data_IF_812580850993
#
_entry.id   IF_812580850993
#
_cell.length_a   1.000
_cell.length_b   1.000
_cell.length_c   1.000
_cell.angle_alpha   90.00
_cell.angle_beta   90.00
_cell.angle_gamma   90.00
#
_symmetry.space_group_name_H-M   'P 1'
#
loop_
_entity.id
_entity.type
_entity.pdbx_description
1 polymer ?
#
# COMPACT_ATOMS: atom_id res chain seq x y z
N UNK A 1 -8.58 -3.49 -6.82
CA UNK A 1 -7.78 -2.66 -7.56
C UNK A 1 -7.67 -1.69 -7.22
N UNK A 2 -6.37 -1.07 -6.81
CA UNK A 2 -6.24 -0.04 -5.87
C UNK A 2 -6.22 1.13 -7.37
N UNK A 3 -7.13 2.73 -7.69
CA UNK A 3 -7.72 3.47 -8.14
C UNK A 3 -6.19 4.38 -8.46
N UNK A 4 -4.98 3.60 -7.37
CA UNK A 4 -3.73 4.38 -8.58
C UNK A 4 -3.07 3.60 -9.46
N UNK A 5 -3.42 2.09 -9.60
CA UNK A 5 -3.00 1.43 -10.71
C UNK A 5 -3.66 1.55 -11.75
N UNK A 6 -4.64 1.99 -11.58
CA UNK A 6 -5.98 2.75 -12.63
C UNK A 6 -4.97 4.20 -13.33
N UNK A 7 -4.65 5.05 -12.39
CA UNK A 7 -4.64 6.11 -13.21
C UNK A 7 -2.90 5.52 -13.62
N UNK A 8 -2.37 4.98 -12.82
CA UNK A 8 -0.47 5.07 -13.65
C UNK A 8 -0.97 3.82 -14.92
N UNK A 9 -1.84 3.39 -15.16
CA UNK A 9 -2.32 2.31 -16.11
C UNK A 9 -2.44 3.74 -17.50
N UNK A 10 -3.06 4.86 -16.99
CA UNK A 10 -3.55 5.86 -17.89
C UNK A 10 -2.36 6.75 -18.21
N UNK A 11 -2.09 7.61 -17.11
CA UNK A 11 -0.90 7.98 -18.09
C UNK A 11 0.33 7.43 -18.25
N UNK A 12 0.52 6.04 -18.23
CA UNK A 12 1.70 5.55 -19.30
C UNK A 12 0.97 5.31 -20.91
N UNK A 13 -0.36 5.16 -20.69
CA UNK A 13 -1.56 5.13 -21.90
C UNK A 13 -1.06 6.44 -23.10
N UNK A 14 -0.94 7.79 -22.21
CA UNK A 14 -0.81 9.53 -22.45
C UNK A 14 0.63 8.87 -22.77
N UNK A 15 1.69 8.52 -22.21
CA UNK A 15 3.21 8.49 -22.44
C UNK A 15 3.30 7.55 -23.65
N UNK A 16 3.13 6.58 -24.27
CA UNK A 16 3.30 6.41 -25.13
C UNK A 16 2.84 6.99 -26.18
N UNK A 17 1.43 7.66 -26.55
CA UNK A 17 0.94 8.55 -27.67
C UNK A 17 1.72 9.82 -27.73
N UNK A 18 1.99 10.32 -26.40
CA UNK A 18 2.53 12.54 -26.77
C UNK A 18 3.47 11.97 -25.43
N UNK A 19 4.23 13.17 -25.20
CA UNK A 19 4.47 13.50 -24.34
C UNK A 19 3.66 14.13 -22.97
N UNK A 20 4.42 13.75 -22.07
CA UNK A 20 3.43 14.04 -20.68
C UNK A 20 3.29 15.67 -20.35
N UNK A 21 2.22 16.34 -20.02
CA UNK A 21 2.44 17.18 -19.81
C UNK A 21 3.08 17.42 -18.01
N UNK A 22 4.07 18.83 -17.79
CA UNK A 22 4.47 18.92 -16.54
C UNK A 22 3.48 18.22 -15.33
N UNK A 23 1.87 18.73 -15.50
CA UNK A 23 1.30 18.38 -14.38
C UNK A 23 0.62 16.69 -14.51
N UNK A 24 0.86 16.00 -15.47
CA UNK A 24 0.86 14.75 -15.82
C UNK A 24 2.12 13.76 -15.13
N UNK A 25 3.36 14.43 -15.31
CA UNK A 25 4.45 13.76 -15.22
C UNK A 25 4.23 13.74 -13.35
N UNK A 26 4.35 15.14 -12.94
CA UNK A 26 3.97 15.12 -11.00
C UNK A 26 3.06 14.22 -10.78
N UNK A 27 1.74 14.13 -11.54
CA UNK A 27 0.70 13.29 -11.13
C UNK A 27 1.46 11.45 -11.16
N UNK A 28 2.20 11.23 -12.17
CA UNK A 28 3.07 10.13 -12.51
C UNK A 28 3.84 9.78 -11.04
N UNK A 29 4.75 10.87 -10.99
CA UNK A 29 5.50 10.44 -9.52
C UNK A 29 4.56 10.43 -8.53
N UNK A 30 3.61 11.23 -8.50
CA UNK A 30 2.72 10.84 -6.94
C UNK A 30 2.25 9.63 -7.09
N UNK A 31 2.17 8.40 -8.30
CA UNK A 31 1.09 7.69 -8.41
C UNK A 31 1.74 6.64 -8.23
N UNK A 32 3.48 6.62 -8.58
CA UNK A 32 4.53 5.49 -8.57
C UNK A 32 5.12 6.03 -6.99
N UNK A 33 4.52 6.85 -6.41
CA UNK A 33 5.49 6.56 -4.58
C UNK A 33 4.25 5.69 -4.12
N UNK A 34 2.82 5.94 -4.15
CA UNK A 34 1.53 5.20 -3.77
C UNK A 34 1.89 4.01 -4.12
N UNK A 35 2.27 3.54 -5.32
CA UNK A 35 2.03 2.27 -5.77
C UNK A 35 3.50 1.70 -4.99
N UNK A 36 4.36 2.19 -5.14
CA UNK A 36 5.76 1.84 -4.29
C UNK A 36 5.39 1.27 -2.63
N UNK A 37 4.36 2.39 -2.27
CA UNK A 37 3.93 1.71 -0.61
C UNK A 37 3.19 0.46 -0.52
N UNK A 38 1.98 0.74 -1.85
CA UNK A 38 1.18 -0.73 -1.51
C UNK A 38 1.97 -1.90 -2.02
N UNK A 39 3.08 -2.32 -2.86
CA UNK A 39 3.92 -3.11 -3.52
C UNK A 39 4.24 -3.76 -1.99
N UNK A 40 4.88 -2.73 -1.06
CA UNK A 40 6.25 -3.37 -0.33
C UNK A 40 5.31 -3.70 0.63
N UNK A 41 4.39 -2.69 1.19
CA UNK A 41 3.49 -3.26 2.12
C UNK A 41 2.45 -4.85 2.16
N UNK A 42 1.95 -4.84 0.72
CA UNK A 42 1.22 -5.95 0.08
C UNK A 42 2.93 -7.41 0.44
N UNK A 43 4.18 -7.13 -0.07
CA UNK A 43 5.13 -8.17 0.30
C UNK A 43 5.44 -8.17 1.63
N UNK A 44 5.35 -6.96 2.26
CA UNK A 44 5.85 -7.47 3.77
C UNK A 44 4.50 -8.47 4.82
N UNK A 45 3.31 -8.46 4.10
CA UNK A 45 2.00 -9.29 4.67
C UNK A 45 2.17 -10.50 4.35
N UNK A 46 2.55 -10.79 3.18
CA UNK A 46 3.10 -12.58 2.00
C UNK A 46 3.97 -12.68 2.89
N UNK A 47 4.92 -11.92 3.43
CA UNK A 47 6.20 -12.46 3.91
C UNK A 47 6.05 -12.84 5.38
N UNK A 48 5.00 -12.23 5.88
CA UNK A 48 4.70 -12.30 7.30
C UNK A 48 3.84 -14.00 7.12
N UNK A 49 2.73 -14.25 6.47
CA UNK A 49 1.79 -14.90 5.81
C UNK A 49 3.04 -16.28 6.07
N UNK A 50 3.85 -16.50 4.98
CA UNK A 50 4.47 -17.27 4.71
C UNK A 50 5.70 -17.94 6.35
N UNK A 51 5.91 -16.51 6.67
CA UNK A 51 6.71 -17.20 8.18
C UNK A 51 5.52 -17.62 9.22
N UNK A 52 4.42 -16.75 9.76
CA UNK A 52 3.91 -17.81 10.20
C UNK A 52 3.06 -19.74 9.97
N UNK A 53 2.88 -19.37 8.30
CA UNK A 53 3.37 -20.73 8.05
C UNK A 53 4.12 -21.96 8.55
N UNK A 54 5.44 -21.58 7.95
CA UNK A 54 7.00 -21.70 8.79
C UNK A 54 6.73 -22.71 9.92
N UNK A 55 6.09 -21.72 10.85
CA UNK A 55 6.36 -21.56 12.61
C UNK A 55 4.85 -22.43 13.02
N UNK A 56 4.12 -23.15 11.66
CA UNK A 56 2.75 -23.78 11.72
C UNK A 56 1.90 -22.77 13.19
N UNK A 57 1.90 -21.61 13.36
CA UNK A 57 1.18 -20.52 13.61
C UNK A 57 -0.28 -20.24 13.02
N UNK A 58 -0.76 -21.24 12.79
CA UNK A 58 -2.04 -21.04 11.77
C UNK A 58 -2.76 -20.03 12.47
N UNK A 59 -3.13 -19.29 13.93
CA UNK A 59 -3.94 -18.50 14.31
C UNK A 59 -3.25 -16.80 13.47
N UNK A 60 -2.27 -16.76 13.52
CA UNK A 60 -1.47 -15.43 13.13
C UNK A 60 -1.71 -15.83 11.64
N UNK A 61 -1.07 -17.31 10.93
CA UNK A 61 -1.20 -16.74 9.22
C UNK A 61 -2.78 -16.65 9.04
N UNK A 62 -3.91 -16.85 9.67
CA UNK A 62 -5.36 -16.03 9.32
C UNK A 62 -5.11 -15.00 9.80
N UNK A 63 -4.79 -13.97 10.62
CA UNK A 63 -4.87 -13.03 10.83
C UNK A 63 -4.10 -11.84 9.52
N UNK A 64 -3.26 -12.58 9.20
CA UNK A 64 -2.40 -11.59 8.16
C UNK A 64 -3.47 -11.82 7.14
N UNK A 65 -3.61 -13.33 6.51
CA UNK A 65 -4.62 -13.23 5.39
C UNK A 65 -5.67 -12.60 5.40
N UNK A 66 -6.42 -12.19 6.42
CA UNK A 66 -7.40 -11.33 6.19
C UNK A 66 -6.89 -9.80 6.01
N UNK A 67 -5.57 -9.48 6.51
CA UNK A 67 -5.09 -8.08 6.47
C UNK A 67 -4.94 -8.13 5.17
N UNK A 68 -5.05 -9.24 3.89
CA UNK A 68 -4.16 -9.45 2.82
C UNK A 68 -5.32 -9.44 2.06
N UNK A 69 -6.72 -9.36 2.56
CA UNK A 69 -7.75 -9.60 1.50
C UNK A 69 -8.06 -8.11 1.90
N UNK A 70 -8.21 -7.61 2.84
CA UNK A 70 -8.39 -6.03 2.75
C UNK A 70 -7.59 -5.04 2.30
N UNK A 71 -6.56 -5.51 1.90
CA UNK A 71 -5.07 -4.72 1.18
C UNK A 71 -5.57 -4.25 0.23
N UNK A 72 -5.35 -2.91 -0.23
CA UNK A 72 -4.81 -2.10 0.14
C UNK A 72 -6.37 -0.83 0.81
N UNK A 73 -7.30 -1.32 0.96
CA UNK A 73 -8.68 -0.33 1.12
C UNK A 73 -8.80 -0.61 2.43
N UNK A 74 -7.58 -0.54 3.37
CA UNK A 74 -7.96 -0.54 5.26
C UNK A 74 -8.23 1.01 4.76
N UNK A 75 -9.63 1.09 5.82
CA UNK A 75 -9.93 2.33 6.42
C UNK A 75 -9.18 2.96 7.30
N UNK A 76 -9.01 4.06 7.30
CA UNK A 76 -8.29 4.77 8.75
C UNK A 76 -9.11 4.20 9.63
N UNK A 77 -8.78 3.05 10.70
CA UNK A 77 -9.44 2.98 11.71
C UNK A 77 -9.21 4.49 12.58
N UNK A 78 -10.13 5.11 12.98
CA UNK A 78 -9.76 5.98 14.11
C UNK A 78 -9.43 5.34 15.42
N UNK A 79 -8.28 5.54 15.72
CA UNK A 79 -7.46 4.81 16.55
C UNK A 79 -5.87 4.54 17.00
N UNK A 80 -5.03 4.85 16.04
CA UNK A 80 -3.56 4.94 16.27
C UNK A 80 -3.10 6.51 16.18
N UNK A 81 -3.78 7.29 16.91
CA UNK A 81 -3.13 8.44 17.10
C UNK A 81 -1.88 8.18 17.88
N UNK A 82 -0.59 9.03 17.25
CA UNK A 82 0.46 9.44 17.38
C UNK A 82 0.49 9.18 19.15
N UNK A 83 1.34 8.44 19.75
CA UNK A 83 1.58 8.32 21.35
C UNK A 83 2.17 9.50 20.73
N UNK A 84 2.06 10.83 21.19
CA UNK A 84 3.13 12.40 21.35
C UNK A 84 3.38 11.84 23.24
N UNK A 85 4.29 11.60 23.30
CA UNK A 85 5.00 11.73 24.80
C UNK A 85 4.99 13.01 25.38
N UNK A 86 3.83 13.50 26.32
CA UNK A 86 3.89 14.48 27.19
C UNK A 86 4.62 14.58 27.96
N UNK A 87 5.91 15.22 28.15
CA UNK A 87 6.54 14.95 28.73
C UNK A 87 6.20 16.37 30.11
N UNK A 88 6.55 15.00 31.79
CA UNK A 88 5.65 15.91 32.83
C UNK A 88 6.53 17.77 32.75
N UNK A 89 5.93 18.49 32.74
CA UNK A 89 6.06 19.78 33.30
C UNK A 89 4.86 19.84 34.99
#
# INVERSE_FOLDING_TARGET
MHPVHLRLAELWTFSVKRKLTPSEQTELEQCMQVNAKICWEMAYLENASLMASMTRDTDWQHEICRQIDEYPYRAKQPGNGDAGTNEAQ
#
